data_IF_032275492265
#
_entry.id   IF_032275492265
#
_cell.length_a   1.000
_cell.length_b   1.000
_cell.length_c   1.000
_cell.angle_alpha   90.00
_cell.angle_beta   90.00
_cell.angle_gamma   90.00
#
_symmetry.space_group_name_H-M   'P 1'
#
loop_
_entity.id
_entity.type
_entity.pdbx_description
1 polymer ?
#
# COMPACT_ATOMS: atom_id res chain seq x y z
N UNK A 1 3.38 5.36 2.12
CA UNK A 1 3.28 3.97 1.65
C UNK A 1 2.77 3.57 -0.56
N UNK A 2 2.37 4.78 -0.49
CA UNK A 2 2.25 4.65 -2.20
C UNK A 2 3.15 4.34 -3.34
N UNK A 3 4.52 4.72 -2.87
CA UNK A 3 6.17 4.12 -3.48
C UNK A 3 6.07 2.18 -3.08
N UNK A 4 5.33 1.79 -2.33
CA UNK A 4 5.57 0.37 -1.68
C UNK A 4 4.87 -0.05 -2.60
N UNK A 5 3.39 0.55 -2.78
CA UNK A 5 2.23 -0.11 -3.74
C UNK A 5 2.59 -0.10 -5.12
N UNK A 6 3.21 0.67 -5.59
CA UNK A 6 3.51 1.20 -6.91
C UNK A 6 4.83 0.17 -7.07
N UNK A 7 5.78 -0.08 -6.35
CA UNK A 7 6.90 -1.14 -6.21
C UNK A 7 6.20 -2.67 -6.30
N UNK A 8 5.78 -3.06 -5.42
CA UNK A 8 5.27 -4.09 -5.41
C UNK A 8 4.03 -5.07 -6.49
N UNK A 9 3.01 -3.54 -6.84
CA UNK A 9 2.22 -4.16 -8.06
C UNK A 9 3.16 -4.31 -9.28
N UNK A 10 4.08 -3.75 -9.30
CA UNK A 10 5.13 -4.02 -10.55
C UNK A 10 5.69 -5.56 -10.62
N UNK A 11 5.86 -5.87 -9.44
CA UNK A 11 6.37 -7.56 -8.89
C UNK A 11 7.92 -6.98 -8.56
N UNK A 12 7.78 -6.18 -7.76
CA UNK A 12 9.36 -5.36 -6.77
C UNK A 12 8.92 -6.36 -5.27
N UNK A 13 9.65 -7.04 -4.81
CA UNK A 13 9.84 -7.27 -3.57
C UNK A 13 10.12 -6.60 -2.16
N UNK A 14 9.19 -5.92 -1.93
CA UNK A 14 8.88 -4.86 -0.47
C UNK A 14 8.61 -5.42 0.53
N UNK A 15 9.10 -7.32 0.72
CA UNK A 15 9.47 -7.43 2.39
C UNK A 15 10.35 -7.07 3.37
N UNK A 16 11.07 -6.45 2.75
CA UNK A 16 11.93 -5.89 3.23
C UNK A 16 12.53 -4.48 3.19
N UNK A 17 13.70 -4.03 2.43
CA UNK A 17 14.07 -2.89 2.34
C UNK A 17 15.38 -2.86 1.25
N UNK A 18 15.20 -4.30 0.62
CA UNK A 18 16.21 -4.75 -0.54
C UNK A 18 15.32 -4.22 -1.81
N UNK A 19 13.85 -4.38 -2.06
CA UNK A 19 13.65 -4.14 -3.04
C UNK A 19 13.47 -2.52 -3.54
N UNK A 20 13.77 -1.77 -2.55
CA UNK A 20 13.74 -0.07 -2.71
C UNK A 20 14.90 0.40 -2.95
N UNK A 21 16.00 -0.37 -2.87
CA UNK A 21 17.35 -0.17 -3.40
C UNK A 21 17.40 -0.76 -4.82
N UNK A 22 16.30 -1.72 -5.47
CA UNK A 22 16.72 -2.06 -6.88
C UNK A 22 16.94 -0.95 -7.72
N UNK A 23 17.90 -1.07 -8.92
CA UNK A 23 17.50 0.25 -9.70
C UNK A 23 16.02 0.25 -10.89
N UNK A 24 15.47 -0.86 -10.57
CA UNK A 24 14.02 -0.80 -10.76
C UNK A 24 13.48 0.23 -9.62
N UNK A 25 13.67 0.01 -8.90
CA UNK A 25 12.62 0.93 -7.93
C UNK A 25 12.71 1.87 -8.29
N UNK A 26 13.68 3.11 -8.59
CA UNK A 26 13.54 4.55 -9.01
C UNK A 26 13.59 4.94 -10.71
N UNK A 27 13.18 3.30 -11.21
CA UNK A 27 12.41 3.81 -12.68
C UNK A 27 10.75 3.67 -12.18
N UNK A 28 10.57 3.22 -11.09
CA UNK A 28 9.14 3.55 -10.98
C UNK A 28 8.53 4.52 -10.07
N UNK A 29 9.47 5.09 -9.41
CA UNK A 29 9.25 5.93 -8.46
C UNK A 29 8.23 6.69 -8.85
N UNK A 30 8.24 7.59 -10.01
CA UNK A 30 7.43 8.66 -10.84
C UNK A 30 5.57 8.11 -10.46
N UNK A 31 5.38 7.15 -11.04
CA UNK A 31 4.10 6.27 -10.56
C UNK A 31 3.72 6.18 -9.52
N UNK A 32 4.77 6.71 -8.12
CA UNK A 32 3.73 6.55 -6.99
C UNK A 32 3.04 7.43 -6.69
N UNK A 33 2.98 8.78 -7.33
CA UNK A 33 2.10 9.82 -7.23
C UNK A 33 0.09 9.42 -8.16
N UNK A 34 0.57 8.26 -8.30
CA UNK A 34 -0.85 8.30 -8.83
C UNK A 34 -1.84 7.32 -8.02
N UNK A 35 -1.15 7.52 -7.00
CA UNK A 35 -2.25 6.33 -5.74
C UNK A 35 -2.85 7.60 -4.84
N UNK A 36 -4.05 6.63 -4.63
CA UNK A 36 -4.87 7.41 -3.71
C UNK A 36 -5.39 6.63 -2.66
N UNK A 37 -4.82 7.04 -1.17
CA UNK A 37 -5.90 6.69 0.37
C UNK A 37 -6.98 6.36 0.27
N UNK A 38 -7.66 5.03 -0.25
CA UNK A 38 -8.97 4.59 0.37
C UNK A 38 -9.48 4.85 1.57
N UNK A 39 -8.94 4.38 2.58
CA UNK A 39 -8.91 3.87 3.53
C UNK A 39 -7.49 3.47 4.81
N UNK A 40 -8.14 4.26 5.87
CA UNK A 40 -6.73 3.46 6.75
C UNK A 40 -7.51 2.84 8.10
N UNK A 41 -7.41 2.13 8.38
CA UNK A 41 -7.77 1.19 9.98
C UNK A 41 -7.04 1.06 10.77
N UNK A 42 -7.19 1.49 12.19
CA UNK A 42 -6.40 1.17 12.95
C UNK A 42 -6.90 0.21 13.72
N UNK A 43 -6.06 -0.60 14.30
CA UNK A 43 -6.76 -1.53 16.02
C UNK A 43 -7.10 -0.54 16.65
N UNK A 44 -8.39 -0.76 16.98
CA UNK A 44 -8.97 -0.49 18.08
C UNK A 44 -9.52 -1.65 19.52
N UNK A 45 -9.48 -1.14 20.41
CA UNK A 45 -10.22 -2.44 21.65
C UNK A 45 -11.30 -2.06 21.47
N UNK A 46 -11.75 -1.02 21.71
CA UNK A 46 -13.44 -0.81 21.62
C UNK A 46 -14.30 -1.17 20.91
N UNK A 47 -13.70 -1.55 19.44
CA UNK A 47 -14.45 -2.03 18.30
C UNK A 47 -13.51 -3.20 18.06
N UNK A 48 -12.95 -3.54 19.15
CA UNK A 48 -12.40 -5.01 19.24
C UNK A 48 -11.75 -5.84 17.65
N UNK A 49 -10.87 -4.67 17.60
CA UNK A 49 -9.72 -4.44 16.08
C UNK A 49 -8.31 -4.92 16.58
N UNK A 50 -7.69 -6.00 15.85
CA UNK A 50 -6.66 -5.82 15.91
C UNK A 50 -5.52 -6.68 15.25
N UNK A 51 -4.45 -5.70 14.76
CA UNK A 51 -4.08 -6.18 13.29
C UNK A 51 -2.42 -5.76 13.64
N UNK A 52 -1.92 -7.43 13.97
CA UNK A 52 -0.55 -7.90 14.39
C UNK A 52 -0.66 -7.11 15.54
N UNK A 53 0.37 -6.72 16.05
CA UNK A 53 0.62 -6.00 17.42
C UNK A 53 0.42 -4.50 17.45
N UNK A 54 -0.62 -4.11 17.41
CA UNK A 54 -2.02 -3.35 17.23
C UNK A 54 -1.66 -2.41 16.31
N UNK A 55 -1.19 -2.97 15.47
CA UNK A 55 -0.90 -2.35 13.41
C UNK A 55 -2.15 -1.90 13.14
N UNK A 56 -1.54 -0.96 11.99
CA UNK A 56 -2.97 -0.62 11.02
C UNK A 56 -3.23 -0.75 9.72
N UNK A 57 -3.91 -1.32 8.63
CA UNK A 57 -4.36 -1.56 7.48
C UNK A 57 -4.38 -0.23 7.20
N UNK A 58 -4.03 -0.23 5.44
CA UNK A 58 -4.15 0.91 5.01
C UNK A 58 -4.78 0.22 3.31
N UNK A 59 -5.72 1.05 2.60
CA UNK A 59 -6.15 0.85 1.29
C UNK A 59 -5.85 1.50 0.45
N UNK A 60 -4.71 1.34 -0.58
CA UNK A 60 -4.63 2.28 -1.68
C UNK A 60 -5.21 1.43 -3.12
N UNK A 61 -5.40 2.88 -3.76
CA UNK A 61 -5.68 2.11 -5.31
C UNK A 61 -5.09 3.27 -6.04
N UNK A 62 -4.75 3.29 -7.75
CA UNK A 62 -4.79 4.19 -8.67
C UNK A 62 -5.95 5.17 -8.47
N UNK A 63 -5.82 6.58 -8.96
CA UNK A 63 -6.43 7.27 -9.45
C UNK A 63 -7.58 6.85 -10.61
N UNK A 64 -6.70 6.22 -11.59
CA UNK A 64 -7.62 6.09 -12.80
C UNK A 64 -8.35 4.77 -12.65
N UNK A 65 -8.16 4.13 -11.86
CA UNK A 65 -9.26 2.93 -10.94
C UNK A 65 -9.93 2.89 -10.02
N UNK A 66 -9.78 4.06 -9.21
CA UNK A 66 -11.27 4.88 -8.53
C UNK A 66 -12.17 5.56 -9.46
N UNK A 67 -11.59 6.06 -10.37
CA UNK A 67 -12.40 6.64 -11.42
C UNK A 67 -13.30 5.76 -12.15
N UNK A 68 -12.83 4.76 -12.67
CA UNK A 68 -13.71 3.56 -12.81
C UNK A 68 -13.93 2.37 -11.79
N UNK A 69 -14.05 2.63 -10.31
CA UNK A 69 -14.82 2.22 -9.79
C UNK A 69 -14.03 0.49 -9.53
N UNK A 70 -13.20 0.27 -10.13
CA UNK A 70 -12.32 -1.08 -9.84
C UNK A 70 -11.63 -1.00 -9.04
N UNK A 71 -12.69 -1.28 -7.94
CA UNK A 71 -11.96 -1.71 -6.51
C UNK A 71 -10.85 -2.77 -6.75
N UNK A 72 -11.50 -3.50 -7.31
CA UNK A 72 -10.67 -5.30 -7.40
C UNK A 72 -9.12 -5.00 -7.16
N UNK A 73 -8.70 -3.44 -8.32
CA UNK A 73 -7.15 -3.22 -7.87
C UNK A 73 -6.75 -2.84 -6.76
N UNK A 74 -7.73 -2.25 -5.71
CA UNK A 74 -6.90 -2.04 -4.46
C UNK A 74 -5.61 -2.70 -4.13
N UNK A 75 -5.16 -2.14 -3.11
CA UNK A 75 -3.91 -3.00 -2.68
C UNK A 75 -3.83 -2.27 -0.79
N UNK A 76 -3.66 -3.40 -0.61
CA UNK A 76 -3.40 -3.38 1.13
C UNK A 76 -2.13 -3.63 1.83
N UNK A 77 -1.50 -2.38 2.19
CA UNK A 77 -0.62 -2.76 3.75
C UNK A 77 -0.76 -2.82 4.96
N UNK A 78 -0.55 -3.80 5.42
CA UNK A 78 -0.34 -3.81 7.36
C UNK A 78 0.92 -3.20 7.39
N UNK A 79 0.74 -2.37 8.38
CA UNK A 79 2.33 -2.06 9.42
C UNK A 79 2.02 -2.09 10.95
N UNK A 80 3.11 -2.95 11.10
CA UNK A 80 2.99 -3.50 12.21
C UNK A 80 4.45 -3.55 12.87
N UNK A 81 4.29 -3.55 14.38
CA UNK A 81 5.48 -3.87 15.07
C UNK A 81 6.23 -5.29 15.05
#
# INVERSE_FOLDING_TARGET
MELECQLVTNGVYCGDSSGYQEPRAKELEAGQTEWRLLLQLDSDERAKMMWGDAGRLYFWIRESDLCEHDFDKAWLILQCS
#
